data_IF_821884154821
#
_entry.id   IF_821884154821
#
_cell.length_a   1.000
_cell.length_b   1.000
_cell.length_c   1.000
_cell.angle_alpha   90.00
_cell.angle_beta   90.00
_cell.angle_gamma   90.00
#
_symmetry.space_group_name_H-M   'P 1'
#
loop_
_entity.id
_entity.type
_entity.pdbx_description
1 polymer ?
#
# COMPACT_ATOMS: atom_id res chain seq x y z
N UNK A 1 -1.94 -16.29 -13.64
CA UNK A 1 -1.52 -17.76 -13.63
C UNK A 1 -1.65 -18.20 -12.10
N UNK A 2 -1.84 -19.51 -11.80
CA UNK A 2 -1.27 -19.92 -10.65
C UNK A 2 -1.47 -21.37 -10.97
N UNK A 3 -0.04 -22.35 -9.94
CA UNK A 3 0.29 -24.00 -9.97
C UNK A 3 0.59 -24.07 -8.72
N UNK A 4 0.30 -25.32 -8.32
CA UNK A 4 0.20 -26.58 -7.08
C UNK A 4 1.16 -27.75 -7.31
N UNK A 5 1.59 -27.60 -6.85
CA UNK A 5 2.71 -28.86 -6.73
C UNK A 5 3.05 -29.37 -5.07
N UNK A 6 2.35 -30.66 -4.56
CA UNK A 6 2.54 -30.81 -3.07
C UNK A 6 3.74 -31.53 -3.08
N UNK A 7 4.73 -31.30 -1.94
CA UNK A 7 6.33 -31.93 -1.62
C UNK A 7 6.15 -32.19 -0.71
N UNK A 8 7.55 -32.90 -0.50
CA UNK A 8 7.75 -33.30 1.05
C UNK A 8 8.54 -32.49 2.01
N UNK A 9 8.34 -31.28 1.77
CA UNK A 9 8.38 -29.92 2.58
C UNK A 9 7.54 -29.46 2.60
N UNK A 10 6.51 -29.06 2.04
CA UNK A 10 5.38 -28.08 2.04
C UNK A 10 4.67 -28.26 0.64
N UNK A 11 3.41 -27.47 0.41
CA UNK A 11 3.21 -27.48 -1.14
C UNK A 11 4.04 -26.17 -1.79
N UNK A 12 4.72 -26.64 -3.22
CA UNK A 12 4.91 -25.46 -4.31
C UNK A 12 4.03 -24.88 -5.16
N UNK A 13 4.00 -23.78 -4.33
CA UNK A 13 2.93 -22.78 -5.33
C UNK A 13 3.77 -21.83 -6.05
N UNK A 14 3.16 -21.09 -7.40
CA UNK A 14 3.48 -20.16 -7.81
C UNK A 14 2.38 -19.13 -8.36
N UNK A 15 2.96 -17.67 -8.53
CA UNK A 15 2.09 -16.96 -9.07
C UNK A 15 2.70 -16.16 -9.75
N UNK A 16 2.09 -15.74 -11.05
CA UNK A 16 1.94 -14.72 -12.20
C UNK A 16 0.92 -13.86 -12.19
N UNK A 17 1.31 -12.43 -11.94
CA UNK A 17 -0.33 -11.59 -12.74
C UNK A 17 0.21 -10.50 -13.06
N UNK A 18 -0.45 -10.15 -14.02
CA UNK A 18 0.06 -8.59 -14.95
C UNK A 18 -1.66 -8.16 -15.24
N UNK A 19 -1.54 -6.83 -15.51
CA UNK A 19 -2.36 -5.78 -16.42
C UNK A 19 -1.56 -5.07 -17.40
N UNK A 20 -2.93 -4.17 -18.08
CA UNK A 20 -2.12 -3.35 -18.91
C UNK A 20 -2.57 -1.66 -18.41
N UNK A 21 -1.94 -1.43 -16.66
CA UNK A 21 -1.57 -0.02 -16.23
C UNK A 21 -0.41 0.38 -15.92
N UNK A 22 0.76 0.09 -17.51
CA UNK A 22 1.81 0.34 -17.23
C UNK A 22 2.15 1.98 -18.27
N UNK A 23 2.56 1.83 -19.25
CA UNK A 23 3.24 3.35 -19.39
C UNK A 23 1.67 3.59 -20.51
N UNK A 24 1.92 4.74 -20.56
CA UNK A 24 0.42 5.22 -21.50
C UNK A 24 0.88 5.50 -22.47
N UNK A 25 0.12 4.69 -23.95
CA UNK A 25 0.14 5.43 -25.58
C UNK A 25 0.07 7.21 -25.47
N UNK A 26 -0.99 6.89 -26.62
CA UNK A 26 -1.61 8.48 -26.83
C UNK A 26 -2.83 7.98 -27.40
N UNK A 27 -3.89 9.10 -27.39
CA UNK A 27 -5.52 8.86 -27.09
C UNK A 27 -5.52 9.35 -28.92
N UNK A 28 -4.98 9.75 -29.45
CA UNK A 28 -4.69 10.11 -31.03
C UNK A 28 -4.71 9.45 -32.18
N UNK A 29 -4.14 8.39 -31.84
CA UNK A 29 -3.83 6.85 -32.86
C UNK A 29 -4.95 5.59 -32.29
N UNK A 30 -4.05 5.02 -30.73
CA UNK A 30 -5.31 3.92 -30.64
C UNK A 30 -5.34 3.68 -29.11
N UNK A 31 -4.89 4.57 -28.36
CA UNK A 31 -5.45 4.48 -26.55
C UNK A 31 -4.67 3.10 -25.80
N UNK A 32 -3.38 3.05 -26.57
CA UNK A 32 -2.48 1.69 -25.83
C UNK A 32 -2.24 1.93 -24.45
N UNK A 33 -2.11 0.78 -24.00
CA UNK A 33 -1.27 0.45 -23.00
C UNK A 33 -0.30 -0.32 -22.64
N UNK A 34 0.69 0.00 -22.13
CA UNK A 34 1.64 -0.84 -21.77
C UNK A 34 1.76 -2.14 -20.65
N UNK A 35 1.83 -3.17 -20.78
CA UNK A 35 1.57 -4.44 -20.39
C UNK A 35 2.55 -4.34 -19.13
N UNK A 36 2.04 -4.41 -17.70
CA UNK A 36 2.73 -4.09 -16.71
C UNK A 36 2.49 -5.61 -15.46
N UNK A 37 3.80 -6.00 -15.14
CA UNK A 37 3.64 -7.23 -13.87
C UNK A 37 3.41 -7.03 -12.93
N UNK A 38 2.42 -7.67 -12.23
CA UNK A 38 1.55 -7.36 -11.02
C UNK A 38 2.39 -8.04 -10.32
N UNK A 39 2.15 -9.61 -9.99
CA UNK A 39 2.89 -10.72 -9.21
C UNK A 39 3.51 -11.54 -9.89
N UNK A 40 4.92 -11.81 -9.07
CA UNK A 40 5.68 -12.80 -9.38
C UNK A 40 6.45 -13.55 -8.65
N UNK A 41 5.79 -14.81 -8.19
CA UNK A 41 6.79 -15.32 -7.08
C UNK A 41 6.07 -16.80 -6.76
N UNK A 42 6.83 -17.53 -5.86
CA UNK A 42 6.67 -19.04 -5.74
C UNK A 42 6.81 -19.55 -4.14
N UNK A 43 5.60 -20.34 -3.31
CA UNK A 43 5.89 -20.21 -2.13
C UNK A 43 6.12 -21.83 -2.01
N UNK A 44 6.84 -22.22 -1.19
CA UNK A 44 7.77 -23.45 -0.74
C UNK A 44 7.06 -23.78 0.52
N UNK A 45 6.18 -24.48 1.29
CA UNK A 45 5.52 -24.56 2.81
C UNK A 45 5.05 -23.08 3.14
N UNK A 46 5.89 -22.71 3.81
CA UNK A 46 6.05 -21.50 4.55
C UNK A 46 6.96 -20.10 4.28
N UNK A 47 7.68 -20.94 3.37
CA UNK A 47 8.72 -19.88 2.95
C UNK A 47 8.35 -19.33 1.24
N UNK A 48 8.43 -17.94 1.07
CA UNK A 48 7.95 -17.19 -0.24
C UNK A 48 9.06 -16.56 -0.62
N UNK A 49 9.64 -17.15 -1.57
CA UNK A 49 10.55 -15.71 -2.75
C UNK A 49 10.10 -15.33 -4.23
N UNK A 50 9.60 -14.04 -4.26
CA UNK A 50 9.62 -13.30 -5.37
C UNK A 50 8.77 -11.70 -5.00
N UNK A 51 8.10 -11.75 -6.78
CA UNK A 51 7.23 -9.72 -6.28
C UNK A 51 5.91 -10.42 -6.38
N UNK A 52 5.58 -10.13 -4.57
CA UNK A 52 4.41 -9.40 -4.07
C UNK A 52 4.12 -8.06 -3.09
N UNK A 53 2.45 -8.30 -2.93
CA UNK A 53 2.63 -6.88 -1.62
C UNK A 53 3.34 -7.31 -0.73
N UNK A 54 3.93 -6.32 -0.04
CA UNK A 54 4.64 -5.79 1.09
C UNK A 54 4.06 -6.28 2.10
N UNK A 55 5.37 -7.10 3.11
CA UNK A 55 4.80 -7.46 4.89
C UNK A 55 4.07 -6.72 5.60
N UNK A 56 4.06 -5.00 5.01
CA UNK A 56 4.30 -4.15 5.62
C UNK A 56 2.73 -3.79 5.54
N UNK A 57 2.01 -4.18 4.82
CA UNK A 57 0.61 -4.15 4.61
C UNK A 57 -0.52 -5.42 4.59
N UNK A 58 -2.04 -5.16 5.12
CA UNK A 58 -3.12 -6.38 4.62
C UNK A 58 -3.48 -5.83 3.68
N UNK A 59 -3.61 -6.99 2.75
CA UNK A 59 -4.33 -6.55 1.35
C UNK A 59 -6.05 -6.86 1.64
N UNK A 60 -5.99 -7.98 2.18
CA UNK A 60 -7.40 -8.25 2.70
C UNK A 60 -8.39 -6.69 3.58
N UNK A 61 -7.85 -6.01 4.26
CA UNK A 61 -8.35 -4.55 4.89
C UNK A 61 -8.86 -3.73 3.30
N UNK A 62 -7.98 -3.55 2.20
CA UNK A 62 -8.65 -2.63 1.41
C UNK A 62 -9.58 -2.73 0.80
N UNK A 63 -10.13 -1.77 0.81
CA UNK A 63 -11.62 -1.23 0.69
C UNK A 63 -12.10 -1.29 -0.64
N UNK A 64 -13.54 -1.73 -0.84
CA UNK A 64 -13.95 -1.97 -2.44
C UNK A 64 -14.16 -0.40 -3.24
N UNK A 65 -13.50 0.01 -3.42
CA UNK A 65 -13.31 0.91 -4.57
C UNK A 65 -13.21 1.44 -5.75
N UNK A 66 -13.92 1.95 -6.55
CA UNK A 66 -13.50 1.82 -8.42
C UNK A 66 -12.10 2.07 -8.36
N UNK A 67 -11.58 3.15 -7.60
CA UNK A 67 -10.26 4.20 -8.02
C UNK A 67 -9.33 3.26 -7.80
N UNK A 68 -8.80 2.53 -8.74
CA UNK A 68 -7.45 1.99 -8.34
C UNK A 68 -6.39 2.94 -7.21
N UNK A 69 -6.38 3.72 -7.32
CA UNK A 69 -5.40 4.95 -6.81
C UNK A 69 -5.96 4.39 -4.88
N UNK A 70 -7.16 4.15 -4.83
CA UNK A 70 -7.60 3.74 -3.26
C UNK A 70 -7.80 5.46 -2.48
N UNK A 71 -7.79 4.75 -1.51
CA UNK A 71 -7.92 5.54 -0.25
C UNK A 71 -6.43 6.38 0.25
N UNK A 72 -6.18 7.93 0.11
CA UNK A 72 -4.72 8.53 0.13
C UNK A 72 -4.15 8.17 1.30
N UNK A 73 -4.34 7.56 2.68
CA UNK A 73 -3.64 6.98 3.95
C UNK A 73 -3.69 5.63 3.80
N UNK A 74 -3.36 5.12 2.85
CA UNK A 74 -3.06 3.33 2.64
C UNK A 74 -1.94 3.31 2.53
N UNK A 75 -1.32 2.25 3.13
CA UNK A 75 -0.08 1.30 2.80
C UNK A 75 -0.30 0.72 1.62
N UNK A 76 0.31 0.98 0.35
CA UNK A 76 0.13 0.60 -1.04
C UNK A 76 1.67 0.36 -1.85
N UNK A 77 2.12 -1.33 -1.73
CA UNK A 77 3.53 -1.58 -2.53
C UNK A 77 3.86 -3.08 -2.41
N UNK A 78 4.33 -3.13 -4.03
CA UNK A 78 4.50 -4.49 -4.74
C UNK A 78 6.14 -3.93 -4.62
N UNK A 79 6.80 -5.69 -4.27
CA UNK A 79 8.73 -5.46 -4.53
C UNK A 79 8.73 -6.64 -4.13
N UNK A 80 9.89 -7.00 -4.82
CA UNK A 80 10.84 -8.51 -5.06
C UNK A 80 10.91 -8.43 -3.47
N UNK A 81 10.73 -9.46 -2.48
CA UNK A 81 11.06 -10.06 -1.39
C UNK A 81 11.55 -11.22 -1.39
N UNK A 82 12.48 -11.88 0.11
CA UNK A 82 11.76 -13.20 0.76
C UNK A 82 11.01 -13.16 1.68
N UNK A 83 9.96 -13.82 2.12
CA UNK A 83 9.43 -14.10 3.40
C UNK A 83 8.90 -15.26 4.12
N UNK A 84 8.98 -15.61 5.20
CA UNK A 84 8.93 -16.80 6.15
C UNK A 84 7.02 -16.20 7.21
N UNK A 85 6.14 -17.28 6.70
CA UNK A 85 4.76 -17.22 7.29
C UNK A 85 4.67 -18.08 8.56
N UNK A 86 4.57 -18.36 9.20
CA UNK A 86 4.15 -19.02 10.25
C UNK A 86 2.54 -19.07 11.38
N UNK A 87 2.04 -20.11 10.57
CA UNK A 87 0.90 -20.30 11.56
C UNK A 87 1.16 -20.55 12.89
N UNK A 88 -0.09 -20.00 13.66
CA UNK A 88 0.32 -20.39 15.34
C UNK A 88 -1.48 -20.44 15.47
N UNK A 89 -1.66 -21.07 16.54
CA UNK A 89 -3.25 -21.71 16.99
C UNK A 89 -4.09 -22.85 16.19
N UNK A 90 -3.90 -23.83 16.63
CA UNK A 90 -4.35 -25.13 15.97
C UNK A 90 -6.03 -25.30 16.48
N UNK A 91 -6.95 -26.22 15.49
CA UNK A 91 -7.85 -26.31 16.18
C UNK A 91 -7.79 -26.42 17.69
N UNK A 92 -9.37 -25.45 18.02
CA UNK A 92 -9.72 -25.53 19.68
C UNK A 92 -9.01 -24.88 20.46
N UNK A 93 -7.65 -23.92 19.62
CA UNK A 93 -7.20 -22.62 20.34
C UNK A 93 -8.08 -21.68 20.08
N UNK A 94 -7.88 -21.03 21.46
CA UNK A 94 -8.71 -19.55 22.05
C UNK A 94 -7.86 -18.42 20.82
N UNK A 95 -7.13 -18.65 20.73
CA UNK A 95 -6.38 -17.60 19.87
C UNK A 95 -5.78 -18.31 18.82
N UNK A 96 -5.52 -17.67 17.96
CA UNK A 96 -5.10 -18.37 16.19
C UNK A 96 -4.82 -17.52 15.14
N UNK A 97 -3.60 -17.53 14.25
CA UNK A 97 -3.51 -16.42 13.52
C UNK A 97 -1.78 -17.14 12.61
N UNK A 98 -1.50 -15.93 12.30
CA UNK A 98 -0.03 -16.21 11.65
C UNK A 98 1.12 -14.76 11.84
N UNK A 99 2.38 -15.44 11.85
CA UNK A 99 3.46 -14.05 12.01
C UNK A 99 4.33 -14.97 10.98
N UNK A 100 5.18 -13.27 10.32
CA UNK A 100 5.82 -13.19 9.36
C UNK A 100 6.41 -12.53 9.39
N UNK A 101 8.03 -12.82 8.43
CA UNK A 101 9.34 -11.64 8.53
C UNK A 101 9.45 -11.63 7.08
N UNK A 102 9.66 -10.49 6.22
CA UNK A 102 10.46 -10.32 5.71
C UNK A 102 11.40 -9.53 5.27
N UNK A 103 12.01 -10.22 3.62
CA UNK A 103 13.60 -8.79 3.65
C UNK A 103 12.81 -8.63 2.11
N UNK A 104 12.79 -6.86 1.86
CA UNK A 104 12.00 -6.76 0.69
C UNK A 104 13.02 -6.02 0.26
N UNK A 105 12.98 -5.58 -1.13
CA UNK A 105 14.13 -4.73 -2.16
C UNK A 105 14.12 -3.49 -1.66
N UNK A 106 15.03 -2.94 -1.05
CA UNK A 106 14.77 -1.70 -0.55
C UNK A 106 15.49 -0.25 -2.42
N UNK A 107 14.58 0.76 -1.54
CA UNK A 107 14.90 1.62 -2.75
C UNK A 107 14.38 3.31 -2.14
N UNK A 108 15.42 4.18 -2.36
CA UNK A 108 15.66 5.36 -1.53
C UNK A 108 14.85 6.08 -2.32
N UNK A 109 14.13 7.26 -1.97
CA UNK A 109 13.46 8.29 -2.89
C UNK A 109 13.38 9.53 -2.13
N UNK A 110 14.62 10.48 -1.95
CA UNK A 110 14.91 11.51 -0.89
C UNK A 110 14.05 12.68 -1.92
N UNK A 111 13.66 13.94 -1.31
CA UNK A 111 13.39 15.06 -2.11
C UNK A 111 14.37 16.09 -1.93
N UNK A 112 14.92 16.34 -2.54
CA UNK A 112 16.58 17.28 -2.60
C UNK A 112 16.14 18.72 -2.13
N UNK A 113 17.39 19.47 -2.53
CA UNK A 113 17.36 21.17 -1.83
C UNK A 113 16.27 21.59 -3.68
N UNK A 114 15.60 22.37 -3.63
CA UNK A 114 14.43 22.61 -5.20
C UNK A 114 13.68 21.85 -5.23
N UNK A 115 13.04 21.16 -4.25
CA UNK A 115 12.00 20.34 -4.72
C UNK A 115 11.69 19.27 -5.08
N UNK A 116 12.92 18.70 -6.14
CA UNK A 116 12.90 17.53 -7.17
C UNK A 116 13.06 16.45 -6.08
N UNK A 117 12.54 15.30 -6.44
CA UNK A 117 12.53 13.79 -5.92
C UNK A 117 14.14 13.14 -7.03
N UNK A 118 14.55 12.12 -5.88
CA UNK A 118 15.55 11.79 -6.50
C UNK A 118 15.35 10.60 -5.55
N UNK A 119 15.77 9.32 -6.94
CA UNK A 119 16.42 7.89 -6.63
C UNK A 119 17.45 7.99 -6.41
N UNK A 120 17.71 7.38 -5.05
CA UNK A 120 19.04 6.80 -4.81
C UNK A 120 20.18 5.75 -5.97
N UNK A 121 19.21 5.14 -5.46
CA UNK A 121 20.01 3.18 -6.20
C UNK A 121 21.21 3.46 -5.38
N UNK A 122 21.52 3.35 -4.38
CA UNK A 122 22.64 3.12 -3.47
C UNK A 122 22.32 2.51 -2.17
N UNK A 123 20.82 1.95 -2.00
CA UNK A 123 20.53 1.43 -0.78
C UNK A 123 21.71 -0.24 -0.93
N UNK A 124 21.91 -0.77 0.38
CA UNK A 124 22.94 -1.25 1.42
C UNK A 124 22.21 -3.05 1.57
N UNK A 125 20.91 -2.24 1.98
CA UNK A 125 20.39 -3.26 3.24
C UNK A 125 18.79 -3.40 2.86
N UNK A 126 18.28 -4.74 3.23
CA UNK A 126 17.19 -4.89 2.43
C UNK A 126 16.36 -4.28 3.76
N UNK A 127 14.85 -3.84 3.37
CA UNK A 127 14.37 -3.72 4.24
C UNK A 127 13.19 -4.71 4.77
N UNK A 128 13.65 -4.22 6.26
CA UNK A 128 13.10 -5.79 7.00
C UNK A 128 11.38 -5.41 7.52
N UNK A 129 10.77 -6.22 7.25
CA UNK A 129 8.93 -6.44 7.72
C UNK A 129 8.85 -6.94 8.41
N UNK A 130 7.92 -6.86 9.26
CA UNK A 130 7.21 -7.77 10.21
C UNK A 130 5.98 -8.02 10.23
N UNK A 131 5.13 -8.92 10.55
CA UNK A 131 3.41 -8.81 10.77
C UNK A 131 2.88 -10.01 11.75
N UNK A 132 2.26 -9.95 12.50
CA UNK A 132 1.76 -10.67 13.13
C UNK A 132 -0.16 -10.57 12.74
N UNK A 133 -0.56 -11.53 12.34
CA UNK A 133 -1.91 -11.42 12.11
C UNK A 133 -2.91 -12.40 12.89
N UNK A 134 -4.36 -11.59 13.53
CA UNK A 134 -4.91 -12.06 14.90
C UNK A 134 -6.26 -12.75 13.81
N UNK A 135 -6.93 -14.00 14.31
CA UNK A 135 -8.01 -14.45 13.70
C UNK A 135 -8.51 -14.01 15.49
N UNK A 136 -9.80 -13.25 15.50
CA UNK A 136 -10.49 -12.93 16.74
C UNK A 136 -12.06 -13.20 16.28
N UNK A 137 -12.35 -13.14 17.92
CA UNK A 137 -13.64 -13.57 17.62
C UNK A 137 -14.53 -12.10 17.15
N UNK A 138 -14.79 -10.76 16.69
CA UNK A 138 -15.09 -9.83 16.08
C UNK A 138 -14.36 -9.70 14.74
N UNK A 139 -13.43 -10.85 14.23
CA UNK A 139 -12.71 -10.17 12.89
C UNK A 139 -11.20 -10.17 13.13
N UNK A 140 -10.69 -10.33 11.91
CA UNK A 140 -9.09 -10.26 11.50
C UNK A 140 -8.36 -8.59 11.82
N UNK A 141 -7.25 -9.08 12.88
CA UNK A 141 -6.34 -8.10 13.16
C UNK A 141 -5.25 -8.11 12.57
N UNK A 142 -4.12 -7.19 12.10
CA UNK A 142 -3.27 -7.53 11.59
C UNK A 142 -2.11 -6.16 11.95
N UNK A 143 -1.25 -6.75 13.27
CA UNK A 143 0.30 -5.33 13.62
C UNK A 143 1.10 -5.35 12.60
N UNK A 144 1.73 -4.48 11.76
CA UNK A 144 2.80 -4.96 11.01
C UNK A 144 4.24 -3.53 11.18
N UNK A 145 4.97 -4.15 10.66
CA UNK A 145 6.32 -3.14 11.26
C UNK A 145 7.21 -3.17 10.55
N UNK A 146 7.77 -1.83 9.69
CA UNK A 146 8.99 -1.70 8.97
C UNK A 146 9.88 -1.07 9.73
N UNK A 147 11.46 -1.55 9.40
CA UNK A 147 12.58 -1.02 9.69
C UNK A 147 13.38 -1.09 8.41
N UNK A 148 14.32 0.01 8.01
CA UNK A 148 14.76 0.37 6.96
C UNK A 148 15.49 1.48 7.15
N UNK A 149 16.93 1.22 5.63
CA UNK A 149 18.19 2.41 5.60
C UNK A 149 17.52 3.34 4.46
N UNK A 150 17.26 4.43 4.77
CA UNK A 150 17.41 5.67 3.92
C UNK A 150 18.49 6.00 3.38
N UNK A 151 19.26 5.75 2.55
CA UNK A 151 20.12 6.08 1.71
C UNK A 151 20.92 6.73 0.90
N UNK A 152 22.05 8.22 0.90
CA UNK A 152 21.99 8.47 -0.56
C UNK A 152 23.90 8.43 -0.63
N UNK A 153 24.27 7.95 -1.56
CA UNK A 153 25.88 8.36 -1.91
C UNK A 153 25.79 8.65 -3.24
N UNK A 154 25.83 9.77 -3.88
CA UNK A 154 25.81 10.24 -4.88
C UNK A 154 26.58 11.35 -4.89
N UNK A 155 27.34 11.44 -6.14
CA UNK A 155 28.13 13.18 -6.44
C UNK A 155 27.49 14.17 -6.97
N UNK A 156 25.91 13.80 -7.68
CA UNK A 156 25.22 14.88 -8.14
C UNK A 156 23.53 13.93 -7.81
N UNK A 157 22.76 14.74 -6.67
CA UNK A 157 23.42 16.03 -5.58
C UNK A 157 24.66 15.36 -4.89
N UNK A 158 25.35 16.39 -4.70
CA UNK A 158 26.36 15.90 -3.74
C UNK A 158 26.00 15.77 -2.12
N UNK A 159 25.77 14.45 -1.95
CA UNK A 159 25.35 13.93 -0.77
C UNK A 159 25.14 12.51 -0.36
N UNK A 160 26.22 12.40 0.67
CA UNK A 160 26.29 10.88 1.12
C UNK A 160 25.91 11.20 2.95
N UNK A 161 24.95 10.54 3.23
CA UNK A 161 24.08 10.67 4.22
C UNK A 161 23.50 9.07 4.41
N UNK A 162 23.12 8.46 5.57
CA UNK A 162 22.28 7.11 5.69
C UNK A 162 21.80 7.69 7.20
N UNK A 163 20.23 7.01 7.38
CA UNK A 163 19.63 7.25 8.66
C UNK A 163 19.03 5.56 8.24
N UNK A 164 18.57 5.02 9.75
CA UNK A 164 17.99 4.12 10.32
C UNK A 164 16.39 4.68 10.43
N UNK A 165 15.81 4.52 9.94
CA UNK A 165 13.94 4.30 10.34
C UNK A 165 12.65 3.50 10.41
N UNK A 166 11.90 3.66 10.43
CA UNK A 166 10.78 2.87 11.00
C UNK A 166 9.49 3.06 10.92
N UNK A 167 8.68 2.10 10.94
CA UNK A 167 7.20 2.49 10.83
C UNK A 167 6.15 1.07 11.68
N UNK A 168 5.18 1.46 11.96
CA UNK A 168 4.36 0.59 12.47
C UNK A 168 3.06 0.93 11.77
N UNK A 169 2.27 0.00 11.45
CA UNK A 169 0.71 -0.30 11.01
C UNK A 169 -0.17 -1.48 11.87
N UNK A 170 -1.06 -0.66 11.73
CA UNK A 170 -2.45 -2.26 12.49
C UNK A 170 -3.65 -1.62 10.77
N UNK A 171 -4.31 -3.20 10.89
CA UNK A 171 -5.30 -3.26 9.75
C UNK A 171 -6.03 -4.31 10.21
N UNK A 172 -7.82 -3.93 9.91
CA UNK A 172 -8.57 -5.06 10.33
C UNK A 172 -9.64 -4.70 8.98
N UNK A 173 -10.26 -6.14 9.18
CA UNK A 173 -11.57 -6.23 8.56
C UNK A 173 -12.30 -6.90 9.39
N UNK A 174 -13.21 -6.33 9.91
CA UNK A 174 -14.75 -6.86 10.99
C UNK A 174 -15.55 -6.72 10.36
N UNK A 175 -16.24 -8.16 10.40
CA UNK A 175 -17.48 -8.34 9.86
C UNK A 175 -18.69 -7.59 10.78
N UNK A 176 -20.02 -7.25 10.69
CA UNK A 176 -21.09 -6.36 11.08
C UNK A 176 -22.29 -7.17 11.51
N UNK A 177 -22.97 -6.34 10.30
CA UNK A 177 -24.13 -7.47 10.24
C UNK A 177 -24.43 -7.66 8.74
N UNK A 178 -25.06 -9.24 8.77
CA UNK A 178 -24.94 -9.76 7.21
C UNK A 178 -23.95 -10.27 6.45
N UNK A 179 -23.19 -9.29 5.33
CA UNK A 179 -22.86 -9.29 4.64
C UNK A 179 -21.73 -8.27 4.52
N UNK A 180 -22.34 -7.35 5.61
CA UNK A 180 -21.39 -5.96 5.86
C UNK A 180 -19.85 -6.27 6.83
N UNK A 181 -18.98 -5.45 6.52
CA UNK A 181 -17.81 -5.17 6.88
C UNK A 181 -17.45 -4.10 7.34
N UNK A 182 -16.61 -3.73 8.24
CA UNK A 182 -15.73 -2.57 8.48
C UNK A 182 -14.19 -2.76 8.18
N UNK A 183 -13.80 -1.90 7.40
CA UNK A 183 -12.76 -2.31 7.24
C UNK A 183 -11.51 -0.72 7.48
N UNK A 184 -10.09 -1.21 8.35
CA UNK A 184 -9.25 -0.15 8.54
C UNK A 184 -8.20 -0.53 8.34
N UNK A 185 -7.10 0.95 8.30
CA UNK A 185 -5.70 1.02 8.61
C UNK A 185 -5.11 1.93 8.75
N UNK A 186 -4.22 1.98 9.64
CA UNK A 186 -3.72 2.93 10.34
C UNK A 186 -2.21 2.98 10.52
N UNK A 187 -0.98 3.72 10.07
CA UNK A 187 0.45 3.38 9.65
C UNK A 187 0.85 5.04 10.73
N UNK A 188 2.06 5.08 11.02
CA UNK A 188 2.55 5.83 11.77
C UNK A 188 4.39 5.52 11.77
N UNK A 189 5.28 6.39 11.58
CA UNK A 189 6.37 6.41 11.60
C UNK A 189 7.14 7.77 10.76
N UNK A 190 8.96 7.12 10.75
CA UNK A 190 9.54 8.10 9.78
C UNK A 190 10.53 7.68 8.74
N UNK A 191 9.26 6.13 8.41
CA UNK A 191 9.79 6.01 6.70
C UNK A 191 8.75 5.16 6.37
N UNK A 192 7.67 5.68 6.28
CA UNK A 192 6.98 4.84 5.40
C UNK A 192 7.15 5.23 3.83
N UNK A 193 7.62 6.86 4.02
CA UNK A 193 7.68 7.38 2.53
C UNK A 193 7.17 6.28 0.93
N UNK A 194 8.09 5.45 0.21
CA UNK A 194 7.49 5.01 -1.00
C UNK A 194 6.77 4.18 -0.58
N UNK A 195 6.12 3.47 0.69
CA UNK A 195 4.95 2.31 1.13
C UNK A 195 3.78 3.10 1.14
N UNK A 196 3.75 4.68 1.17
CA UNK A 196 2.71 5.39 0.75
C UNK A 196 2.16 5.31 -0.75
N UNK A 197 2.32 4.75 -1.60
CA UNK A 197 2.23 4.58 -3.10
C UNK A 197 2.82 5.71 -3.75
N UNK A 198 4.26 6.23 -3.09
CA UNK A 198 5.29 7.06 -3.25
C UNK A 198 4.76 8.48 -3.34
N UNK A 199 3.51 8.68 -2.43
CA UNK A 199 3.13 9.96 -2.06
C UNK A 199 3.68 11.26 -1.02
N UNK A 200 4.28 10.42 -0.31
CA UNK A 200 5.62 11.20 0.58
C UNK A 200 6.82 10.58 0.36
N UNK A 201 8.03 11.45 0.54
CA UNK A 201 9.18 10.56 0.54
C UNK A 201 9.68 10.17 1.38
N UNK A 202 10.85 9.68 1.19
CA UNK A 202 11.45 8.73 2.02
C UNK A 202 12.51 9.49 3.35
N UNK A 203 13.01 10.78 2.64
CA UNK A 203 13.57 11.56 3.81
C UNK A 203 13.20 13.06 2.77
N UNK A 204 14.21 13.66 3.72
CA UNK A 204 14.09 15.09 2.80
C UNK A 204 16.09 15.47 2.93
N UNK A 205 16.54 16.05 1.57
CA UNK A 205 17.86 15.99 2.08
C UNK A 205 18.02 17.70 2.08
N UNK A 206 18.67 18.31 3.29
CA UNK A 206 18.75 19.85 3.73
C UNK A 206 20.01 20.10 2.63
N UNK A 207 19.93 21.74 3.01
CA UNK A 207 21.24 22.47 2.40
C UNK A 207 22.09 21.85 2.62
N UNK A 208 22.32 21.62 3.64
CA UNK A 208 23.71 21.00 4.38
C UNK A 208 23.95 19.23 3.77
N UNK A 209 24.06 18.67 3.03
CA UNK A 209 23.84 18.02 2.38
C UNK A 209 23.38 16.62 3.41
N UNK A 210 22.43 16.84 4.58
CA UNK A 210 21.94 15.78 5.79
C UNK A 210 20.66 15.01 5.50
N UNK A 211 20.72 13.93 4.93
CA UNK A 211 19.09 13.11 5.08
C UNK A 211 18.72 13.34 6.54
N UNK A 212 17.23 13.94 6.47
CA UNK A 212 16.25 13.90 7.66
C UNK A 212 14.94 13.44 7.37
N UNK A 213 14.90 12.67 8.39
CA UNK A 213 13.50 11.42 8.13
C UNK A 213 12.08 12.22 8.54
N UNK A 214 11.33 12.40 7.57
CA UNK A 214 9.97 12.86 8.04
C UNK A 214 9.00 12.10 8.71
N UNK A 215 8.59 12.88 9.74
CA UNK A 215 7.05 11.69 10.41
C UNK A 215 5.96 11.95 9.79
N UNK A 216 5.80 10.72 9.43
CA UNK A 216 4.43 10.01 8.32
C UNK A 216 3.71 9.62 9.01
N UNK A 217 2.28 9.73 9.26
CA UNK A 217 1.04 8.92 9.58
C UNK A 217 -0.15 9.09 8.61
N UNK A 218 -0.46 7.71 8.01
CA UNK A 218 -1.60 7.76 7.41
C UNK A 218 -2.97 6.78 8.08
N UNK A 219 -4.33 7.04 7.43
CA UNK A 219 -5.29 6.24 7.88
C UNK A 219 -6.22 6.15 6.77
N UNK A 220 -7.02 4.85 6.90
CA UNK A 220 -8.23 4.58 5.98
C UNK A 220 -9.24 4.13 6.65
N UNK A 221 -10.62 4.76 7.09
CA UNK A 221 -11.39 3.60 7.72
C UNK A 221 -12.71 3.45 6.43
N UNK A 222 -13.24 2.46 6.16
CA UNK A 222 -14.53 2.10 5.35
C UNK A 222 -15.11 1.14 6.04
N UNK A 223 -16.43 1.24 5.77
CA UNK A 223 -17.56 0.33 5.89
C UNK A 223 -18.27 -0.06 4.22
N UNK A 224 -18.32 -1.43 4.21
CA UNK A 224 -19.21 -1.66 2.62
C UNK A 224 -20.72 -1.98 3.43
N UNK A 225 -21.63 -1.70 2.88
CA UNK A 225 -23.19 -2.44 3.13
C UNK A 225 -24.04 -2.91 2.27
N UNK A 226 -24.60 -3.80 2.08
CA UNK A 226 -25.16 -4.88 1.10
C UNK A 226 -26.56 -4.57 1.40
N UNK A 227 -27.16 -3.32 0.23
CA UNK A 227 -28.38 -3.03 0.29
C UNK A 227 -29.34 -4.47 0.16
N UNK A 228 -29.37 -5.52 -0.85
CA UNK A 228 -29.36 -6.73 -1.51
C UNK A 228 -28.17 -7.42 -1.56
N UNK A 229 -28.44 -8.61 -1.67
CA UNK A 229 -27.18 -9.76 -2.40
C UNK A 229 -26.85 -9.61 -3.52
N UNK A 230 -26.64 -8.91 -4.47
CA UNK A 230 -26.26 -8.49 -5.25
C UNK A 230 -25.92 -6.76 -5.53
N UNK A 231 -26.32 -5.95 -4.76
CA UNK A 231 -26.30 -4.37 -4.92
C UNK A 231 -25.55 -4.00 -3.05
N UNK A 232 -24.10 -3.07 -3.36
CA UNK A 232 -23.98 -2.70 -1.96
C UNK A 232 -23.17 -1.41 -2.71
N UNK A 233 -22.91 -0.55 -1.32
CA UNK A 233 -21.84 0.54 -1.17
C UNK A 233 -20.72 0.67 -0.58
N UNK A 234 -20.08 1.55 -0.27
CA UNK A 234 -19.09 1.68 0.30
C UNK A 234 -18.94 2.90 0.63
N UNK A 235 -18.49 3.24 1.69
CA UNK A 235 -18.41 4.85 1.89
C UNK A 235 -16.40 4.46 2.71
N UNK A 236 -15.54 5.53 2.13
CA UNK A 236 -14.55 5.31 2.22
C UNK A 236 -13.53 7.00 2.96
N UNK A 237 -13.26 6.66 4.00
CA UNK A 237 -12.63 8.21 4.24
C UNK A 237 -11.13 7.99 4.69
N UNK A 238 -10.44 8.51 4.59
CA UNK A 238 -9.01 8.81 4.56
C UNK A 238 -8.04 9.91 4.99
N UNK A 239 -7.23 9.80 6.04
CA UNK A 239 -6.25 11.37 6.10
C UNK A 239 -4.33 10.16 5.48
N UNK A 240 -3.77 11.08 5.41
CA UNK A 240 -2.52 11.06 5.60
C UNK A 240 -1.53 12.49 5.89
N UNK A 241 -0.67 12.05 6.68
CA UNK A 241 0.26 13.69 6.85
C UNK A 241 1.62 13.75 7.43
N UNK A 242 2.34 14.34 6.73
CA UNK A 242 3.71 14.37 6.81
C UNK A 242 4.45 15.56 8.21
N UNK A 243 5.06 15.39 9.03
CA UNK A 243 5.68 16.37 9.60
C UNK A 243 6.70 16.50 9.07
N UNK A 244 7.45 17.90 8.57
CA UNK A 244 8.18 17.62 7.43
C UNK A 244 9.40 18.47 8.22
N UNK A 245 10.90 18.26 7.85
CA UNK A 245 11.75 18.87 8.54
C UNK A 245 11.50 20.23 8.14
N UNK A 246 12.51 21.10 9.05
CA UNK A 246 12.83 22.44 8.98
C UNK A 246 13.56 22.62 7.96
N UNK A 247 13.00 23.44 6.76
CA UNK A 247 13.95 23.23 5.46
C UNK A 247 13.58 22.87 4.20
N UNK A 248 12.41 21.84 4.85
CA UNK A 248 11.75 20.76 3.81
C UNK A 248 11.40 22.04 2.42
N UNK A 249 11.18 21.94 0.86
CA UNK A 249 10.69 22.32 -0.33
C UNK A 249 9.44 22.88 0.12
N UNK A 250 9.13 24.01 -0.41
CA UNK A 250 8.07 24.62 -0.26
C UNK A 250 6.77 23.83 -0.61
N UNK A 251 7.11 23.03 -1.38
CA UNK A 251 6.69 21.82 -2.82
C UNK A 251 6.23 20.69 -1.79
N UNK A 252 6.80 20.21 -0.75
CA UNK A 252 6.61 19.10 0.08
C UNK A 252 4.90 18.83 0.37
N UNK A 253 4.66 17.46 0.27
CA UNK A 253 3.37 17.25 0.71
C UNK A 253 3.33 17.27 2.38
N UNK A 254 2.20 17.70 3.06
CA UNK A 254 2.20 18.04 4.17
C UNK A 254 0.54 16.94 4.50
N UNK A 255 -0.17 17.13 3.75
CA UNK A 255 -1.02 16.89 4.25
C UNK A 255 -2.29 16.30 3.16
N UNK A 256 -2.87 14.98 2.92
CA UNK A 256 -4.10 14.66 2.32
C UNK A 256 -5.39 14.28 2.96
N UNK A 257 -6.67 14.51 2.15
CA UNK A 257 -7.63 13.84 3.19
C UNK A 257 -8.14 13.28 1.38
N UNK A 258 -9.37 12.42 1.85
CA UNK A 258 -10.20 11.55 0.32
C UNK A 258 -11.39 11.12 1.31
N UNK A 259 -12.83 11.23 0.69
CA UNK A 259 -13.65 10.63 0.80
C UNK A 259 -13.91 10.17 -0.52
N UNK A 260 -14.46 8.72 -0.20
CA UNK A 260 -14.87 7.68 -1.84
C UNK A 260 -16.27 7.14 -1.14
N UNK A 261 -17.47 7.54 -2.33
CA UNK A 261 -19.10 6.82 -1.55
C UNK A 261 -19.14 6.05 -3.29
N UNK A 262 -19.67 4.94 -3.29
CA UNK A 262 -19.74 4.36 -4.36
C UNK A 262 -20.81 3.45 -4.08
N UNK A 263 -21.59 2.97 -5.53
CA UNK A 263 -22.54 2.21 -5.71
C UNK A 263 -22.55 1.11 -6.30
N UNK A 264 -21.75 -0.28 -6.30
CA UNK A 264 -22.25 -1.35 -6.80
C UNK A 264 -22.50 -2.60 -7.44
N UNK A 265 -23.32 -2.61 -8.48
CA UNK A 265 -24.49 -3.92 -8.77
C UNK A 265 -23.65 -4.91 -9.71
N UNK A 266 -24.06 -5.89 -8.84
CA UNK A 266 -23.60 -7.21 -9.23
C UNK A 266 -24.54 -8.61 -10.06
N UNK A 267 -25.17 -7.90 -11.41
CA UNK A 267 -26.23 -8.73 -12.11
C UNK A 267 -26.36 -9.84 -12.14
N UNK A 268 -25.11 -10.67 -12.61
CA UNK A 268 -24.89 -11.87 -12.43
C UNK A 268 -23.46 -12.32 -11.71
N UNK A 269 -23.19 -13.13 -11.06
CA UNK A 269 -22.08 -13.80 -10.73
C UNK A 269 -20.89 -13.44 -11.61
N UNK A 270 -19.80 -12.91 -11.09
CA UNK A 270 -18.44 -12.22 -11.84
C UNK A 270 -18.63 -11.17 -12.74
N UNK A 271 -20.27 -10.66 -12.81
CA UNK A 271 -19.93 -9.04 -13.66
C UNK A 271 -20.25 -8.13 -12.45
N UNK A 272 -19.82 -6.83 -12.28
CA UNK A 272 -19.48 -5.58 -11.25
C UNK A 272 -20.00 -4.79 -12.43
N UNK A 273 -20.80 -3.52 -12.05
CA UNK A 273 -20.69 -2.87 -13.02
C UNK A 273 -21.20 -1.33 -11.26
N UNK A 274 -20.45 -0.45 -11.52
CA UNK A 274 -20.28 0.33 -10.53
C UNK A 274 -19.99 2.44 -10.73
N UNK A 275 -20.45 2.82 -10.18
CA UNK A 275 -20.43 3.89 -10.01
C UNK A 275 -19.27 5.06 -8.61
N UNK A 276 -18.75 5.80 -8.70
CA UNK A 276 -18.28 5.68 -7.55
C UNK A 276 -17.71 7.69 -7.76
N UNK A 277 -18.13 8.44 -6.61
CA UNK A 277 -17.68 9.79 -6.35
C UNK A 277 -16.54 9.92 -5.86
N UNK A 278 -15.66 10.98 -5.56
CA UNK A 278 -14.36 11.34 -4.94
C UNK A 278 -14.10 12.44 -4.35
N UNK A 279 -13.97 12.66 -3.33
CA UNK A 279 -13.90 14.25 -2.63
C UNK A 279 -12.55 14.20 -2.41
N UNK A 280 -11.73 14.83 -2.85
CA UNK A 280 -9.97 14.84 -2.02
C UNK A 280 -9.49 16.00 -1.64
N UNK A 281 -8.46 16.57 -0.84
CA UNK A 281 -7.57 17.61 -1.00
C UNK A 281 -6.16 17.18 -0.57
N UNK A 282 -5.32 18.23 -0.72
CA UNK A 282 -4.03 17.82 -0.55
C UNK A 282 -3.35 19.47 -0.18
N UNK A 283 -2.63 19.25 0.77
CA UNK A 283 -1.70 20.63 1.38
C UNK A 283 -0.29 20.44 1.38
N UNK A 284 0.10 21.45 0.66
CA UNK A 284 2.03 21.60 0.55
C UNK A 284 2.36 22.16 1.91
N UNK A 285 3.72 22.14 1.97
CA UNK A 285 4.26 23.07 3.07
C UNK A 285 4.60 24.41 3.55
N UNK A 286 4.01 25.04 2.18
CA UNK A 286 4.00 26.45 2.12
C UNK A 286 2.49 26.47 2.18
N UNK A 287 1.74 25.85 2.17
CA UNK A 287 0.24 25.71 2.48
C UNK A 287 -0.55 25.96 1.49
N UNK A 288 -0.02 25.82 0.24
CA UNK A 288 -0.85 25.67 -1.41
C UNK A 288 -1.48 24.48 -0.79
N UNK A 289 -3.12 24.55 -1.06
CA UNK A 289 -4.18 23.86 -1.52
C UNK A 289 -4.79 23.45 -2.91
N UNK A 290 -4.88 22.29 -2.67
CA UNK A 290 -5.31 21.32 -3.87
C UNK A 290 -6.74 20.61 -3.30
N UNK A 291 -7.46 20.81 -4.60
CA UNK A 291 -8.70 19.61 -4.57
C UNK A 291 -9.33 19.03 -5.54
N UNK A 292 -10.13 18.23 -5.54
CA UNK A 292 -9.87 17.28 -6.30
C UNK A 292 -12.00 16.65 -6.37
N UNK A 293 -13.01 16.79 -7.32
CA UNK A 293 -13.50 16.29 -7.04
C UNK A 293 -13.89 15.27 -8.54
N UNK A 294 -14.27 14.33 -8.53
CA UNK A 294 -14.25 13.03 -9.48
C UNK A 294 -15.81 12.07 -9.82
N UNK A 295 -16.55 11.85 -10.89
CA UNK A 295 -16.86 11.30 -10.46
C UNK A 295 -16.53 9.89 -11.51
N UNK A 296 -16.88 8.22 -11.60
CA UNK A 296 -16.36 8.07 -12.31
C UNK A 296 -17.10 6.19 -12.03
N UNK A 297 -17.10 6.03 -13.65
CA UNK A 297 -18.05 4.50 -13.28
C UNK A 297 -16.93 3.31 -13.86
N UNK A 298 -17.31 2.11 -13.76
CA UNK A 298 -16.66 1.03 -14.27
C UNK A 298 -17.41 -0.21 -14.19
N UNK A 299 -17.04 -0.85 -14.83
CA UNK A 299 -17.60 -2.42 -15.50
C UNK A 299 -16.23 -3.48 -15.33
N UNK A 300 -16.77 -4.32 -14.48
CA UNK A 300 -15.50 -5.52 -14.67
C UNK A 300 -16.24 -6.67 -14.46
N UNK A 301 -15.65 -7.75 -14.98
CA UNK A 301 -15.64 -9.01 -15.84
C UNK A 301 -14.79 -10.17 -15.21
N UNK A 302 -14.68 -10.88 -14.41
CA UNK A 302 -14.00 -11.91 -13.33
C UNK A 302 -14.24 -13.47 -14.59
N UNK A 303 -12.71 -14.19 -14.96
CA UNK A 303 -13.03 -15.17 -15.56
C UNK A 303 -11.69 -16.25 -15.11
#
# INVERSE_FOLDING_TARGET
MKTNTPTSVGDLNTHVEFDFYGADGNESVSNSHGFRLRHAYGTLGNFLAGQTWTNFMNPASLPDTLDFGGPVGQIFDRQAQVRWTQPFGGPGSATSGQWSVGLENPETVVQIPGGASFRADTDRLPDVTGQVLFNTSIGKISVHGLLRQVRVDAKTPAVVDQKLGGAVSVAGVIPTVGKDDFRFTASAGNAIGRYSDGFFPDGVVGSDGQIRLPKQWGWFAAYRHYWVDQLRSNLVLSTASENNPAGAPASTNKSTASAHVNLIWSPVANADLGVEYIHADRKTEDGLKGNLNRLQASAKYAF
#
